data_IF_951330624979
#
_entry.id   IF_951330624979
#
_cell.length_a   1.000
_cell.length_b   1.000
_cell.length_c   1.000
_cell.angle_alpha   90.00
_cell.angle_beta   90.00
_cell.angle_gamma   90.00
#
_symmetry.space_group_name_H-M   'P 1'
#
loop_
_entity.id
_entity.type
_entity.pdbx_description
1 polymer ?
#
# COMPACT_ATOMS: atom_id res chain seq x y z
N UNK A 1 -13.22 -10.56 -14.42
CA UNK A 1 -13.06 -9.16 -13.82
C UNK A 1 -11.51 -9.81 -12.71
N UNK A 2 -10.25 -9.31 -13.41
CA UNK A 2 -9.25 -9.78 -12.69
C UNK A 2 -8.91 -9.38 -11.48
N UNK A 3 -8.27 -9.62 -10.41
CA UNK A 3 -7.88 -8.64 -9.46
C UNK A 3 -6.11 -8.38 -9.86
N UNK A 4 -5.94 -7.34 -8.93
CA UNK A 4 -4.36 -6.62 -9.25
C UNK A 4 -3.56 -7.53 -8.52
N UNK A 5 -2.26 -7.89 -8.83
CA UNK A 5 -1.03 -8.43 -8.53
C UNK A 5 -0.12 -7.45 -7.61
N UNK A 6 0.14 -7.09 -6.36
CA UNK A 6 0.86 -6.32 -5.22
C UNK A 6 1.17 -7.17 -4.81
N UNK A 7 2.38 -6.30 -4.19
CA UNK A 7 3.56 -6.68 -2.97
C UNK A 7 2.84 -6.66 -1.89
N UNK A 8 4.17 -6.82 -0.85
CA UNK A 8 3.57 -7.16 0.77
C UNK A 8 2.85 -5.73 1.09
N UNK A 9 3.36 -4.50 0.81
CA UNK A 9 2.67 -3.65 0.78
C UNK A 9 1.52 -3.34 0.28
N UNK A 10 0.96 -4.42 -0.40
CA UNK A 10 0.07 -3.52 -1.55
C UNK A 10 0.49 -2.71 -2.54
N UNK A 11 1.35 -2.66 -2.41
CA UNK A 11 1.31 -1.71 -3.98
C UNK A 11 1.47 -2.79 -5.11
N UNK A 12 1.25 -2.15 -6.57
CA UNK A 12 0.90 -2.49 -7.73
C UNK A 12 2.57 -2.67 -8.63
N UNK A 13 2.38 -3.20 -9.76
CA UNK A 13 3.67 -2.73 -10.47
C UNK A 13 3.66 -1.46 -10.96
N UNK A 14 2.52 -0.75 -10.80
CA UNK A 14 3.31 0.88 -11.12
C UNK A 14 3.52 1.44 -9.82
N UNK A 15 4.59 1.98 -10.06
CA UNK A 15 4.66 2.56 -8.81
C UNK A 15 3.96 3.87 -8.21
N UNK A 16 3.69 3.73 -6.72
CA UNK A 16 3.05 5.00 -6.13
C UNK A 16 1.47 4.38 -6.27
N UNK A 17 0.79 3.36 -6.92
CA UNK A 17 -0.51 3.09 -6.94
C UNK A 17 -0.32 2.06 -6.25
N UNK A 18 -1.35 1.74 -5.34
CA UNK A 18 -1.57 0.60 -4.38
C UNK A 18 -3.44 -0.01 -4.55
N UNK A 19 -3.45 -1.19 -4.15
CA UNK A 19 -4.75 -1.78 -4.46
C UNK A 19 -4.79 -2.78 -2.98
N UNK A 20 -5.90 -2.57 -2.39
CA UNK A 20 -6.25 -3.21 -1.28
C UNK A 20 -7.41 -3.81 -1.21
N UNK A 21 -7.92 -4.73 -0.64
CA UNK A 21 -9.03 -5.80 -0.48
C UNK A 21 -9.06 -6.17 -1.68
N UNK A 22 -10.82 -6.48 -1.87
CA UNK A 22 -11.01 -7.18 -3.33
C UNK A 22 -10.19 -6.87 -4.81
N UNK A 23 -9.55 -5.64 -4.70
CA UNK A 23 -9.15 -5.27 -6.13
C UNK A 23 -7.81 -6.03 -6.02
N UNK A 24 -7.02 -6.30 -4.92
CA UNK A 24 -5.71 -7.25 -5.18
C UNK A 24 -6.19 -8.67 -4.75
N UNK A 25 -5.36 -9.82 -5.39
CA UNK A 25 -5.59 -11.13 -5.35
C UNK A 25 -4.91 -11.31 -3.56
N UNK A 26 -6.50 -11.99 -3.12
CA UNK A 26 -6.29 -12.27 -1.74
C UNK A 26 -7.85 -12.88 -1.11
N UNK A 27 -8.31 -12.91 0.29
CA UNK A 27 -9.20 -13.05 0.80
C UNK A 27 -10.14 -11.64 0.89
N UNK A 28 -11.02 -11.70 0.25
CA UNK A 28 -12.10 -10.36 0.01
C UNK A 28 -12.61 -10.20 1.36
N UNK A 29 -12.49 -9.50 2.19
CA UNK A 29 -13.00 -9.20 3.90
C UNK A 29 -12.74 -8.19 4.00
N UNK A 30 -13.32 -7.46 5.20
CA UNK A 30 -13.26 -6.05 5.98
C UNK A 30 -12.02 -6.13 6.38
N UNK A 31 -11.88 -6.84 7.32
CA UNK A 31 -9.98 -7.32 8.20
C UNK A 31 -9.11 -6.89 7.24
N UNK A 32 -9.55 -7.77 5.81
CA UNK A 32 -8.25 -7.77 5.28
C UNK A 32 -7.81 -6.40 4.76
N UNK A 33 -9.19 -5.61 4.43
CA UNK A 33 -8.66 -4.28 3.27
C UNK A 33 -8.45 -3.51 4.38
N UNK A 34 -8.75 -3.24 5.57
CA UNK A 34 -8.21 -2.84 6.75
C UNK A 34 -6.80 -2.48 6.81
N UNK A 35 -6.65 -3.93 6.81
CA UNK A 35 -4.89 -4.43 7.21
C UNK A 35 -3.96 -4.06 5.82
N UNK A 36 -4.69 -4.35 5.04
CA UNK A 36 -4.03 -3.71 3.05
C UNK A 36 -3.76 -2.40 3.55
N UNK A 37 -4.42 -1.60 3.65
CA UNK A 37 -4.89 -0.07 3.93
C UNK A 37 -3.66 0.25 4.85
N UNK A 38 -3.14 -0.45 6.25
CA UNK A 38 -2.35 0.43 6.85
C UNK A 38 -1.36 0.11 6.84
N UNK A 39 -1.02 -1.06 6.01
CA UNK A 39 0.79 -1.54 5.66
C UNK A 39 0.56 -0.40 3.72
N UNK A 40 0.09 -0.22 2.92
CA UNK A 40 -0.10 0.95 2.02
C UNK A 40 0.60 2.25 2.59
N UNK A 41 -0.56 2.71 3.77
CA UNK A 41 -0.05 4.18 4.43
C UNK A 41 1.13 4.01 4.76
N UNK A 42 1.90 2.85 6.03
CA UNK A 42 2.72 3.23 6.20
C UNK A 42 4.04 3.06 5.16
N UNK A 43 3.84 2.01 4.39
CA UNK A 43 4.94 2.18 3.03
C UNK A 43 4.61 3.95 2.57
N UNK A 44 3.92 4.34 2.41
CA UNK A 44 3.71 5.63 1.47
C UNK A 44 4.41 6.46 2.88
N UNK A 45 4.01 6.57 3.18
CA UNK A 45 4.48 7.39 4.99
C UNK A 45 5.91 7.40 4.74
N UNK A 46 6.55 6.11 5.02
CA UNK A 46 8.19 6.07 5.43
C UNK A 46 8.65 6.48 3.70
N UNK A 47 8.28 6.51 2.47
CA UNK A 47 8.74 6.72 1.40
C UNK A 47 8.99 8.33 1.16
N UNK A 48 7.48 8.87 2.01
CA UNK A 48 7.81 10.41 2.16
C UNK A 48 8.99 10.94 2.92
N UNK A 49 9.15 10.53 4.23
CA UNK A 49 10.08 10.73 5.60
C UNK A 49 11.31 10.29 4.39
N UNK A 50 11.45 9.13 3.92
CA UNK A 50 13.00 9.29 3.42
C UNK A 50 13.42 9.79 2.19
N UNK A 51 12.09 10.60 1.45
CA UNK A 51 12.81 11.72 0.74
C UNK A 51 12.77 12.69 1.09
N UNK A 52 12.24 13.38 1.97
CA UNK A 52 12.05 14.43 2.58
C UNK A 52 13.68 14.90 3.22
N UNK A 53 13.91 15.81 3.25
CA UNK A 53 15.26 16.45 3.97
C UNK A 53 14.86 16.14 5.16
N UNK A 54 16.47 16.05 6.46
CA UNK A 54 15.73 16.11 7.33
C UNK A 54 15.76 17.81 8.00
N UNK A 55 14.77 18.20 8.81
CA UNK A 55 14.15 19.24 9.46
C UNK A 55 15.61 19.81 9.97
N UNK A 56 16.14 20.54 9.64
CA UNK A 56 17.31 21.46 10.25
C UNK A 56 16.41 22.54 11.46
N UNK A 57 17.14 21.67 12.41
CA UNK A 57 16.51 22.04 13.87
C UNK A 57 17.93 23.20 14.24
#
# INVERSE_FOLDING_TARGET
GETLVTDEFCQTTHPRIFAIGDLKKGINQVSIAVADGTLAATKIWRTIRRSSPPASG
#
